data_IF_871402935964
#
_entry.id   IF_871402935964
#
_cell.length_a   1.000
_cell.length_b   1.000
_cell.length_c   1.000
_cell.angle_alpha   90.00
_cell.angle_beta   90.00
_cell.angle_gamma   90.00
#
_symmetry.space_group_name_H-M   'P 1'
#
loop_
_entity.id
_entity.type
_entity.pdbx_description
1 polymer ?
#
# COMPACT_ATOMS: atom_id res chain seq x y z
N UNK A 1 -28.53 -14.91 3.89
CA UNK A 1 -29.32 -13.96 2.52
C UNK A 1 -29.01 -14.65 1.33
N UNK A 2 -29.25 -15.20 0.51
CA UNK A 2 -28.46 -16.15 -0.94
C UNK A 2 -28.04 -15.10 -2.19
N UNK A 3 -26.64 -15.24 -1.92
CA UNK A 3 -26.29 -13.62 -2.86
C UNK A 3 -26.24 -14.27 -4.41
N UNK A 4 -26.54 -15.09 -4.68
CA UNK A 4 -26.96 -15.08 -5.99
C UNK A 4 -28.36 -14.39 -7.02
N UNK A 5 -28.86 -14.08 -6.33
CA UNK A 5 -29.84 -12.96 -6.74
C UNK A 5 -29.91 -11.68 -6.41
N UNK A 6 -28.96 -10.78 -6.52
CA UNK A 6 -28.98 -9.85 -6.05
C UNK A 6 -28.99 -8.93 -7.34
N UNK A 7 -29.96 -8.36 -7.72
CA UNK A 7 -30.47 -7.41 -8.83
C UNK A 7 -29.51 -5.60 -8.66
N UNK A 8 -28.60 -5.30 -9.68
CA UNK A 8 -28.13 -4.34 -9.17
C UNK A 8 -28.77 -3.20 -8.86
N UNK A 9 -30.39 -3.37 -9.41
CA UNK A 9 -31.14 -2.00 -8.76
C UNK A 9 -31.49 -2.00 -7.27
N UNK A 10 -30.97 -3.84 -6.62
CA UNK A 10 -31.53 -3.71 -5.06
C UNK A 10 -29.54 -3.26 -4.48
N UNK A 11 -29.01 -3.48 -5.20
CA UNK A 11 -27.76 -3.06 -4.87
C UNK A 11 -27.72 -1.30 -4.81
N UNK A 12 -27.93 -0.18 -6.22
CA UNK A 12 -28.20 0.88 -5.74
C UNK A 12 -28.71 1.32 -4.60
N UNK A 13 -29.73 0.75 -4.69
CA UNK A 13 -30.72 1.02 -3.23
C UNK A 13 -30.49 0.84 -1.93
N UNK A 14 -29.57 -0.20 -2.08
CA UNK A 14 -28.60 -0.28 0.04
C UNK A 14 -27.53 0.54 -0.33
N UNK A 15 -26.63 1.18 -1.42
CA UNK A 15 -26.22 2.58 -1.41
C UNK A 15 -27.02 3.74 -0.88
N UNK A 16 -28.12 4.05 -1.77
CA UNK A 16 -28.62 4.98 -1.57
C UNK A 16 -29.37 5.30 0.08
N UNK A 17 -29.26 3.92 0.76
CA UNK A 17 -29.92 3.63 2.25
C UNK A 17 -28.99 4.12 3.43
N UNK A 18 -27.42 4.63 2.52
CA UNK A 18 -26.21 4.76 4.00
C UNK A 18 -26.02 3.54 4.76
N UNK A 19 -26.65 2.09 4.34
CA UNK A 19 -26.32 0.85 4.90
C UNK A 19 -24.99 0.80 4.37
N UNK A 20 -24.18 1.29 3.92
CA UNK A 20 -22.49 0.59 3.32
C UNK A 20 -22.03 1.63 3.66
N UNK A 21 -20.42 2.03 3.84
CA UNK A 21 -19.83 2.85 3.72
C UNK A 21 -19.02 2.71 2.44
N UNK A 22 -18.61 4.08 1.90
CA UNK A 22 -17.96 3.80 0.53
C UNK A 22 -17.05 3.25 0.30
N UNK A 23 -16.24 2.55 0.55
CA UNK A 23 -14.86 2.40 1.12
C UNK A 23 -15.66 0.42 0.96
N UNK A 24 -16.58 0.11 1.48
CA UNK A 24 -17.48 -1.10 1.28
C UNK A 24 -17.88 -1.24 0.10
N UNK A 25 -18.47 -0.36 -0.40
CA UNK A 25 -18.87 -0.24 -1.76
C UNK A 25 -18.13 -0.47 -2.66
N UNK A 26 -16.70 0.02 -2.54
CA UNK A 26 -15.60 0.27 -3.77
C UNK A 26 -14.77 -1.35 -3.15
N UNK A 27 -15.05 -2.26 -2.57
CA UNK A 27 -14.70 -3.10 -2.32
C UNK A 27 -15.16 -4.61 -3.09
N UNK A 28 -16.37 -4.37 -2.91
CA UNK A 28 -17.35 -4.80 -3.65
C UNK A 28 -17.70 -4.85 -5.21
N UNK A 29 -17.51 -4.06 -5.78
CA UNK A 29 -17.10 -3.40 -7.04
C UNK A 29 -15.93 -4.24 -7.50
N UNK A 30 -14.97 -4.07 -6.82
CA UNK A 30 -13.85 -5.39 -7.56
C UNK A 30 -13.95 -6.44 -7.55
N UNK A 31 -14.67 -7.13 -6.77
CA UNK A 31 -14.80 -8.59 -7.19
C UNK A 31 -15.77 -8.95 -7.93
N UNK A 32 -16.97 -8.54 -8.31
CA UNK A 32 -17.66 -8.17 -9.83
C UNK A 32 -17.48 -8.16 -11.04
N UNK A 33 -16.09 -7.57 -11.45
CA UNK A 33 -15.69 -6.82 -12.58
C UNK A 33 -15.10 -7.96 -13.51
N UNK A 34 -14.78 -9.80 -12.93
CA UNK A 34 -14.14 -9.82 -14.10
C UNK A 34 -15.26 -11.14 -15.28
N UNK A 35 -16.25 -10.89 -15.27
CA UNK A 35 -17.41 -11.36 -16.06
C UNK A 35 -18.17 -10.87 -17.43
N UNK A 36 -16.91 -10.61 -18.24
CA UNK A 36 -17.07 -10.01 -20.02
C UNK A 36 -17.17 -8.64 -20.18
N UNK A 37 -16.48 -8.09 -20.70
CA UNK A 37 -16.29 -6.84 -21.95
C UNK A 37 -15.46 -7.70 -22.92
N UNK A 38 -16.54 -8.40 -23.72
CA UNK A 38 -15.71 -8.39 -25.06
C UNK A 38 -15.45 -6.87 -26.37
N UNK A 39 -14.33 -6.56 -25.80
CA UNK A 39 -14.17 -5.76 -26.75
C UNK A 39 -14.68 -5.39 -28.29
N UNK A 40 -15.45 -5.43 -28.67
CA UNK A 40 -15.49 -5.06 -30.63
C UNK A 40 -14.71 -3.93 -30.62
N UNK A 41 -13.43 -4.08 -31.04
CA UNK A 41 -12.86 -2.82 -31.99
C UNK A 41 -13.69 -2.68 -33.24
N UNK A 42 -14.69 -1.32 -33.38
CA UNK A 42 -15.69 -0.81 -34.06
C UNK A 42 -14.36 0.50 -34.45
N UNK A 43 -14.61 1.08 -35.78
CA UNK A 43 -14.03 1.96 -36.24
C UNK A 43 -14.22 2.97 -35.44
N UNK A 44 -13.47 3.97 -35.09
CA UNK A 44 -12.96 5.13 -34.99
C UNK A 44 -14.18 6.21 -35.27
N UNK A 45 -15.01 6.53 -34.74
CA UNK A 45 -15.88 7.94 -34.83
C UNK A 45 -14.58 9.18 -34.79
N UNK A 46 -14.54 10.01 -35.73
CA UNK A 46 -13.71 10.92 -36.07
C UNK A 46 -14.98 12.09 -35.19
N UNK A 47 -14.45 12.71 -34.33
CA UNK A 47 -15.19 13.79 -33.24
C UNK A 47 -15.54 14.01 -32.20
N UNK A 48 -14.69 12.95 -31.17
CA UNK A 48 -14.46 13.62 -30.15
C UNK A 48 -13.34 13.97 -29.86
N UNK A 49 -13.57 15.38 -28.97
CA UNK A 49 -12.03 16.65 -28.57
C UNK A 49 -11.43 15.09 -28.12
N UNK A 50 -9.83 14.96 -28.25
CA UNK A 50 -8.88 14.46 -27.92
C UNK A 50 -9.14 14.71 -26.15
N UNK A 51 -8.98 13.17 -25.18
CA UNK A 51 -8.85 13.63 -24.03
C UNK A 51 -7.44 13.81 -23.41
N UNK A 52 -7.58 15.37 -23.15
CA UNK A 52 -6.50 15.65 -23.01
C UNK A 52 -6.07 15.16 -21.22
N UNK A 53 -6.74 14.72 -20.61
CA UNK A 53 -6.06 14.40 -19.22
C UNK A 53 -5.32 13.26 -18.99
N UNK A 54 -4.28 13.26 -18.53
CA UNK A 54 -3.60 12.18 -18.38
C UNK A 54 -4.37 10.64 -17.57
N UNK A 55 -3.76 9.79 -18.26
CA UNK A 55 -3.90 8.46 -17.63
C UNK A 55 -2.90 7.85 -16.52
N UNK A 56 -3.33 7.81 -15.41
CA UNK A 56 -3.00 7.58 -13.60
C UNK A 56 -3.09 5.67 -14.17
N UNK A 57 -2.37 5.30 -13.37
CA UNK A 57 -2.40 4.03 -13.49
C UNK A 57 -2.44 3.49 -11.89
N UNK A 58 -3.23 2.93 -10.90
CA UNK A 58 -2.88 2.72 -9.44
C UNK A 58 -3.56 1.99 -8.71
N UNK A 59 -3.62 2.05 -7.41
CA UNK A 59 -4.41 1.55 -6.42
C UNK A 59 -5.92 2.27 -6.68
N UNK A 60 -6.68 0.63 -6.29
CA UNK A 60 -7.83 1.48 -6.20
C UNK A 60 -8.44 2.55 -4.72
N UNK A 61 -8.85 3.39 -5.06
CA UNK A 61 -8.82 4.15 -3.88
C UNK A 61 -8.64 5.59 -4.05
N UNK A 62 -7.24 5.89 -5.01
CA UNK A 62 -6.78 6.88 -4.66
C UNK A 62 -6.97 7.80 -5.66
N UNK A 63 -8.40 6.99 -6.89
CA UNK A 63 -8.99 8.31 -7.57
C UNK A 63 -10.32 9.12 -6.52
N UNK A 64 -10.15 9.32 -5.46
CA UNK A 64 -10.68 10.26 -4.86
C UNK A 64 -10.24 10.89 -4.55
N UNK A 65 -11.22 12.20 -4.53
CA UNK A 65 -11.26 13.68 -4.97
C UNK A 65 -10.52 14.38 -3.64
N UNK A 66 -9.96 13.74 -2.70
CA UNK A 66 -9.59 13.94 -1.58
C UNK A 66 -7.92 14.71 -1.83
N UNK A 67 -7.42 13.15 -3.03
CA UNK A 67 -6.22 13.94 -3.43
C UNK A 67 -6.02 14.49 -4.87
N UNK A 68 -7.14 14.70 -5.41
CA UNK A 68 -6.97 15.76 -6.32
C UNK A 68 -7.18 17.10 -6.37
N UNK A 69 -7.49 17.69 -4.85
CA UNK A 69 -8.09 18.75 -5.29
C UNK A 69 -7.47 20.28 -5.75
N UNK A 70 -6.03 20.27 -5.62
CA UNK A 70 -5.21 21.05 -6.69
C UNK A 70 -5.42 20.70 -8.38
N UNK A 71 -5.64 19.51 -8.43
CA UNK A 71 -5.66 19.33 -10.25
C UNK A 71 -7.08 19.54 -10.75
N UNK A 72 -8.31 19.47 -9.77
CA UNK A 72 -9.54 19.83 -10.64
C UNK A 72 -9.92 20.99 -9.92
N UNK A 73 -9.11 21.78 -9.27
CA UNK A 73 -9.28 23.27 -9.44
C UNK A 73 -8.01 24.22 -10.61
N UNK A 74 -7.50 23.60 -11.04
CA UNK A 74 -6.57 23.86 -12.14
C UNK A 74 -7.14 23.89 -13.42
N UNK A 75 -8.03 22.21 -13.43
CA UNK A 75 -8.84 22.02 -14.76
C UNK A 75 -10.51 21.82 -14.62
N UNK A 76 -10.77 23.02 -14.14
CA UNK A 76 -12.24 23.29 -13.82
C UNK A 76 -13.35 21.92 -13.49
N UNK A 77 -12.45 21.83 -12.44
CA UNK A 77 -13.47 20.53 -11.66
C UNK A 77 -13.54 18.83 -12.21
N UNK A 78 -12.72 18.50 -13.66
CA UNK A 78 -12.06 17.44 -13.92
C UNK A 78 -11.17 16.71 -13.48
N UNK A 79 -10.98 15.47 -13.46
CA UNK A 79 -10.04 14.71 -12.92
C UNK A 79 -9.18 13.82 -14.02
N UNK A 80 -8.33 13.34 -13.93
CA UNK A 80 -7.49 12.29 -14.71
C UNK A 80 -8.09 11.08 -14.88
N UNK A 81 -7.59 10.50 -15.98
CA UNK A 81 -8.01 9.20 -15.94
C UNK A 81 -7.40 8.07 -15.07
N UNK A 82 -8.46 7.29 -14.64
CA UNK A 82 -8.00 6.09 -14.08
C UNK A 82 -8.14 4.81 -15.02
N UNK A 83 -7.00 3.88 -13.92
CA UNK A 83 -7.04 2.63 -14.34
C UNK A 83 -6.28 1.95 -12.71
N UNK A 84 -6.52 0.92 -13.00
CA UNK A 84 -6.30 0.55 -11.63
C UNK A 84 -5.88 -1.05 -11.56
N UNK A 85 -4.96 -1.66 -10.50
CA UNK A 85 -4.20 -2.91 -10.61
C UNK A 85 -4.47 -3.29 -9.52
N UNK A 86 -4.56 -4.31 -9.12
CA UNK A 86 -4.25 -5.25 -7.89
C UNK A 86 -2.97 -5.36 -7.08
N UNK A 87 -2.06 -5.83 -7.94
CA UNK A 87 -0.64 -5.42 -7.38
C UNK A 87 0.34 -5.60 -8.26
N UNK A 88 1.77 -5.59 -8.01
CA UNK A 88 2.62 -4.34 -8.65
C UNK A 88 3.38 -5.25 -10.03
N UNK A 89 3.07 -6.79 -9.36
CA UNK A 89 4.09 -7.46 -10.54
C UNK A 89 2.13 -7.36 -12.14
N UNK A 90 0.81 -7.74 -11.41
CA UNK A 90 0.32 -7.30 -12.58
C UNK A 90 0.17 -5.56 -13.39
N UNK A 91 0.89 -4.93 -12.86
CA UNK A 91 0.83 -3.43 -13.10
C UNK A 91 1.78 -3.30 -14.44
N UNK A 92 3.03 -4.25 -13.75
CA UNK A 92 4.29 -4.27 -14.48
C UNK A 92 3.92 -4.88 -16.22
N UNK A 93 3.13 -6.59 -15.76
CA UNK A 93 2.53 -7.41 -16.71
C UNK A 93 1.91 -6.37 -17.81
N UNK A 94 0.64 -5.75 -17.40
CA UNK A 94 0.47 -5.06 -18.06
C UNK A 94 0.68 -4.22 -18.74
N UNK A 95 1.60 -3.17 -18.31
CA UNK A 95 2.52 -2.14 -19.29
C UNK A 95 3.69 -3.09 -20.17
N UNK A 96 4.18 -3.90 -19.83
CA UNK A 96 4.63 -5.14 -21.03
C UNK A 96 4.05 -5.66 -22.08
N UNK A 97 2.91 -5.69 -21.67
CA UNK A 97 1.82 -5.89 -22.62
C UNK A 97 1.42 -4.83 -24.00
N UNK A 98 1.39 -4.17 -23.01
CA UNK A 98 1.82 -2.69 -24.05
C UNK A 98 0.65 -1.61 -23.18
N UNK A 99 0.19 -1.85 -22.09
CA UNK A 99 -0.89 -0.60 -21.72
C UNK A 99 0.24 0.19 -21.38
N UNK A 100 -0.47 1.27 -21.62
CA UNK A 100 0.73 2.61 -21.61
C UNK A 100 -0.45 4.01 -21.03
N UNK A 101 -0.15 3.75 -19.18
CA UNK A 101 -0.36 4.93 -18.77
C UNK A 101 0.80 6.32 -18.74
N UNK A 102 -0.14 7.83 -18.48
CA UNK A 102 0.64 8.49 -18.44
C UNK A 102 1.93 8.70 -16.71
N UNK A 103 0.96 8.47 -15.96
CA UNK A 103 1.79 8.27 -14.26
C UNK A 103 1.38 7.21 -14.41
N UNK A 104 1.94 6.45 -13.00
CA UNK A 104 2.15 5.32 -12.29
C UNK A 104 2.37 5.58 -10.86
N UNK A 105 1.63 4.95 -10.34
CA UNK A 105 2.13 4.46 -8.52
C UNK A 105 3.18 3.46 -7.47
N UNK A 106 3.51 3.09 -8.48
CA UNK A 106 4.93 1.76 -7.73
C UNK A 106 5.24 2.14 -6.11
N UNK A 107 5.39 1.60 -5.54
CA UNK A 107 6.14 1.29 -3.86
C UNK A 107 7.84 1.47 -4.37
N UNK A 108 8.48 2.11 -3.17
CA UNK A 108 9.84 2.11 -3.87
C UNK A 108 10.88 1.05 -4.28
N UNK A 109 10.28 -0.36 -3.78
CA UNK A 109 11.22 -1.15 -4.11
C UNK A 109 10.75 -1.57 -5.21
N UNK A 110 10.43 -1.15 -5.59
CA UNK A 110 9.90 -2.04 -7.13
C UNK A 110 11.00 -0.93 -7.94
N UNK A 111 11.22 0.14 -8.11
CA UNK A 111 11.61 1.36 -9.08
C UNK A 111 13.03 1.03 -9.92
N UNK A 112 13.97 -0.20 -9.34
CA UNK A 112 14.46 -0.51 -9.92
C UNK A 112 14.49 -1.72 -10.73
N UNK A 113 13.54 -2.43 -10.98
CA UNK A 113 12.77 -3.45 -11.62
C UNK A 113 12.44 -2.54 -12.66
N UNK A 114 11.12 -1.78 -12.65
CA UNK A 114 11.15 -0.61 -13.50
C UNK A 114 11.94 -0.07 -14.67
N UNK A 115 12.87 0.75 -13.68
CA UNK A 115 14.13 1.33 -14.36
C UNK A 115 14.39 0.68 -15.31
N UNK A 116 15.62 -1.10 -14.91
CA UNK A 116 15.68 -1.70 -16.00
C UNK A 116 14.90 -2.17 -16.86
N UNK A 117 13.61 -2.32 -16.69
CA UNK A 117 12.54 -2.25 -17.93
C UNK A 117 12.67 -1.00 -19.15
N UNK A 118 13.04 -0.18 -18.74
CA UNK A 118 13.24 1.21 -19.44
C UNK A 118 11.59 1.97 -19.76
N UNK A 119 11.12 1.40 -18.91
CA UNK A 119 9.67 2.16 -18.34
C UNK A 119 8.82 3.50 -17.70
N UNK A 120 10.62 3.95 -17.10
CA UNK A 120 10.26 5.08 -15.77
C UNK A 120 11.34 6.25 -16.94
N UNK A 121 10.70 7.58 -16.63
CA UNK A 121 11.15 9.21 -17.26
C UNK A 121 11.51 9.51 -15.56
N UNK A 122 12.81 10.70 -16.48
CA UNK A 122 13.28 11.31 -15.40
C UNK A 122 12.15 12.47 -14.95
N UNK A 123 12.19 12.32 -13.56
CA UNK A 123 10.93 13.67 -13.12
C UNK A 123 11.68 15.17 -12.92
N UNK A 124 11.34 16.04 -13.44
CA UNK A 124 11.73 17.20 -12.96
C UNK A 124 11.19 17.82 -11.82
N UNK A 125 11.73 17.67 -10.16
CA UNK A 125 11.26 18.25 -9.04
C UNK A 125 11.34 20.19 -9.30
N UNK A 126 11.63 20.76 -9.89
CA UNK A 126 12.07 22.49 -9.99
C UNK A 126 10.15 22.42 -10.77
N UNK A 127 9.53 21.41 -11.28
CA UNK A 127 8.39 21.49 -11.95
C UNK A 127 7.05 21.62 -10.56
N UNK A 128 7.79 20.99 -9.64
CA UNK A 128 6.98 20.85 -8.49
C UNK A 128 6.57 21.77 -7.53
N UNK A 129 5.46 22.15 -7.21
CA UNK A 129 5.07 23.43 -6.78
C UNK A 129 5.12 22.97 -4.76
N UNK A 130 4.83 22.10 -4.51
CA UNK A 130 4.88 20.78 -3.42
C UNK A 130 5.83 20.16 -3.14
N UNK A 131 6.92 20.44 -3.81
CA UNK A 131 8.31 19.60 -3.49
C UNK A 131 8.87 20.39 -2.31
N UNK A 132 9.41 21.40 -2.26
CA UNK A 132 9.77 22.23 -1.11
C UNK A 132 9.30 21.66 0.23
N UNK A 133 8.28 21.22 0.31
CA UNK A 133 7.19 20.92 1.29
C UNK A 133 7.31 19.13 1.70
N UNK A 134 8.31 18.59 1.62
CA UNK A 134 8.43 16.93 1.50
C UNK A 134 9.10 16.66 2.68
N UNK A 135 9.41 15.74 3.32
CA UNK A 135 9.83 15.16 4.39
C UNK A 135 11.24 14.98 4.22
N UNK A 136 12.07 15.01 4.55
CA UNK A 136 13.58 15.64 3.92
C UNK A 136 14.35 14.16 3.80
N UNK A 137 13.65 13.31 4.45
CA UNK A 137 13.99 11.61 4.05
C UNK A 137 13.27 10.80 3.13
N UNK A 138 12.06 11.36 2.60
CA UNK A 138 11.66 10.76 1.50
C UNK A 138 11.67 11.47 0.55
N UNK A 139 12.55 12.40 0.39
CA UNK A 139 13.00 13.28 -1.10
C UNK A 139 14.06 12.10 -1.41
N UNK A 140 14.78 11.21 -0.59
CA UNK A 140 16.18 10.47 -1.55
C UNK A 140 15.27 8.86 -0.93
N UNK A 141 14.78 8.66 -1.04
CA UNK A 141 14.15 6.88 -0.87
C UNK A 141 15.45 5.80 -1.61
N UNK A 142 16.18 5.42 -0.87
CA UNK A 142 17.03 4.72 -1.81
C UNK A 142 16.30 3.57 -3.03
N UNK A 143 17.40 3.56 -4.22
CA UNK A 143 16.77 2.97 -5.18
C UNK A 143 15.81 3.82 -6.54
N UNK A 144 15.57 5.05 -6.16
CA UNK A 144 14.45 5.64 -6.88
C UNK A 144 15.35 6.94 -7.65
N UNK A 145 16.60 7.19 -7.27
CA UNK A 145 17.04 7.93 -8.59
C UNK A 145 18.46 7.28 -8.74
N UNK A 146 18.31 7.00 -10.17
CA UNK A 146 19.23 6.49 -10.97
C UNK A 146 19.84 7.84 -12.23
N UNK A 147 21.78 7.29 -12.16
CA UNK A 147 22.20 8.40 -12.58
C UNK A 147 22.12 9.59 -12.63
N UNK A 148 21.86 9.96 -11.31
CA UNK A 148 21.30 11.64 -10.81
C UNK A 148 20.11 12.07 -11.21
N UNK A 149 19.13 11.12 -11.86
CA UNK A 149 17.87 11.22 -12.59
C UNK A 149 16.88 10.84 -11.27
N UNK A 150 16.15 11.70 -11.16
CA UNK A 150 14.59 11.18 -10.27
C UNK A 150 13.80 10.19 -10.65
N UNK A 151 13.64 9.22 -10.77
CA UNK A 151 12.62 8.70 -11.38
C UNK A 151 10.99 7.90 -11.04
N UNK A 152 10.93 8.72 -9.27
CA UNK A 152 9.99 8.65 -8.35
C UNK A 152 9.97 9.41 -7.17
N UNK A 153 9.02 9.91 -7.03
CA UNK A 153 8.60 10.78 -5.70
C UNK A 153 7.45 10.05 -5.00
N UNK A 154 7.98 10.12 -3.44
CA UNK A 154 7.42 9.56 -2.59
C UNK A 154 5.78 10.54 -2.19
N UNK A 155 4.96 9.48 -2.50
CA UNK A 155 3.60 10.15 -1.73
C UNK A 155 2.88 10.01 -0.68
N UNK A 156 3.26 8.75 -0.25
CA UNK A 156 2.44 7.87 1.19
C UNK A 156 3.73 7.12 1.84
N UNK A 157 3.49 6.87 2.98
CA UNK A 157 3.97 5.73 3.65
C UNK A 157 3.36 5.31 4.94
N UNK A 158 3.75 3.90 5.00
CA UNK A 158 3.30 3.37 6.27
C UNK A 158 4.04 2.40 6.87
N UNK A 159 3.78 1.72 7.42
CA UNK A 159 4.38 0.44 8.95
C UNK A 159 3.94 -0.69 8.89
N UNK A 160 4.00 -1.69 8.19
CA UNK A 160 3.98 -3.61 8.76
C UNK A 160 4.49 -3.44 10.04
N UNK A 161 3.14 -3.80 10.49
CA UNK A 161 3.45 -4.24 11.95
C UNK A 161 2.49 -5.38 12.72
N UNK A 162 2.11 -5.59 13.50
CA UNK A 162 1.13 -6.54 14.49
C UNK A 162 0.37 -5.29 14.79
N UNK A 163 -1.53 -5.40 14.33
CA UNK A 163 -2.46 -4.88 15.22
C UNK A 163 -2.31 -6.44 15.86
N UNK A 164 -2.82 -6.19 17.51
CA UNK A 164 -3.42 -6.99 18.60
C UNK A 164 -4.52 -6.57 19.15
N UNK A 165 -5.52 -7.55 19.75
CA UNK A 165 -6.56 -7.15 20.97
C UNK A 165 -5.46 -6.97 22.41
N UNK A 166 -5.68 -5.69 22.72
CA UNK A 166 -4.70 -5.48 24.35
C UNK A 166 -5.70 -6.32 25.23
N UNK A 167 -7.17 -7.04 25.19
CA UNK A 167 -7.82 -7.28 25.97
C UNK A 167 -7.77 -8.66 25.96
N UNK A 168 -7.48 -9.42 24.62
CA UNK A 168 -6.90 -10.82 24.13
C UNK A 168 -5.20 -11.28 24.44
N UNK A 169 -4.98 -10.20 24.43
CA UNK A 169 -3.32 -10.46 24.36
C UNK A 169 -2.16 -9.58 25.78
N UNK A 170 -1.51 -10.39 26.32
CA UNK A 170 -1.17 -10.35 27.81
C UNK A 170 0.71 -10.28 27.35
N UNK A 171 0.47 -9.08 26.95
CA UNK A 171 2.36 -8.65 26.65
C UNK A 171 2.50 -7.29 27.21
N UNK A 172 3.38 -7.17 27.80
CA UNK A 172 3.91 -5.40 28.11
C UNK A 172 4.68 -4.79 27.08
N UNK A 173 4.41 -4.13 26.89
CA UNK A 173 4.02 -3.04 25.68
C UNK A 173 6.31 -2.63 25.60
N UNK A 174 6.95 -2.68 26.79
CA UNK A 174 8.44 -2.80 26.21
C UNK A 174 8.85 -4.42 25.75
N UNK A 175 8.10 -5.66 25.93
CA UNK A 175 7.93 -6.50 25.68
C UNK A 175 7.77 -6.89 23.57
N UNK A 176 7.10 -6.22 23.39
CA UNK A 176 6.89 -5.88 21.57
C UNK A 176 7.61 -6.17 20.98
N UNK A 177 7.41 -7.85 19.98
CA UNK A 177 8.70 -7.99 19.00
C UNK A 177 7.37 -8.77 18.33
N UNK A 178 8.16 -8.92 17.37
CA UNK A 178 7.51 -9.94 16.17
C UNK A 178 7.20 -11.00 16.55
N UNK A 179 8.21 -11.57 17.95
CA UNK A 179 7.94 -13.26 17.92
C UNK A 179 6.47 -13.64 18.35
N UNK A 180 5.47 -12.24 18.61
CA UNK A 180 4.25 -12.69 18.89
C UNK A 180 3.30 -13.64 17.81
N UNK A 181 3.76 -13.95 16.53
CA UNK A 181 3.43 -14.61 15.20
C UNK A 181 4.03 -16.03 15.78
N UNK A 182 4.68 -15.79 16.61
CA UNK A 182 5.35 -16.98 16.57
C UNK A 182 4.67 -17.90 18.16
N UNK A 183 4.15 -17.31 19.05
CA UNK A 183 3.44 -17.52 20.48
C UNK A 183 2.36 -18.46 20.34
N UNK A 184 3.05 -19.47 20.67
CA UNK A 184 2.11 -21.13 21.08
C UNK A 184 0.95 -20.85 21.57
N UNK A 185 0.59 -20.00 22.73
CA UNK A 185 -0.06 -19.28 23.41
C UNK A 185 -1.30 -19.55 22.51
N UNK A 186 -1.21 -18.36 21.64
CA UNK A 186 -2.33 -18.22 20.40
C UNK A 186 -2.42 -18.74 19.48
N UNK A 187 -1.87 -20.20 19.45
CA UNK A 187 -1.62 -20.54 18.19
C UNK A 187 -3.42 -20.86 17.21
N UNK A 188 -3.19 -21.06 16.05
CA UNK A 188 -4.47 -20.93 15.46
C UNK A 188 -5.55 -19.45 15.68
N UNK A 189 -5.10 -18.41 16.04
CA UNK A 189 -5.56 -16.80 16.00
C UNK A 189 -4.48 -16.17 16.06
N UNK A 190 -3.38 -16.28 15.35
CA UNK A 190 -2.58 -15.81 14.44
C UNK A 190 -2.66 -15.41 12.71
N UNK A 191 -2.58 -14.39 12.27
CA UNK A 191 -2.54 -14.55 10.81
C UNK A 191 -1.54 -13.70 10.37
N UNK A 192 -1.03 -13.76 9.02
CA UNK A 192 0.48 -13.27 8.04
C UNK A 192 -0.56 -12.77 6.88
N UNK A 193 0.28 -11.68 6.43
CA UNK A 193 -0.03 -11.22 5.17
C UNK A 193 0.54 -12.17 4.26
N UNK A 194 -0.47 -13.02 2.88
CA UNK A 194 0.29 -13.52 2.26
C UNK A 194 0.99 -12.93 0.87
N UNK A 195 2.23 -12.34 1.37
CA UNK A 195 3.25 -11.93 0.59
C UNK A 195 4.11 -12.26 0.77
N UNK A 196 5.53 -12.13 -0.23
CA UNK A 196 6.78 -12.17 -0.09
C UNK A 196 7.21 -11.24 0.61
N UNK A 197 7.02 -10.01 0.25
CA UNK A 197 7.37 -8.74 1.02
C UNK A 197 6.77 -8.13 2.42
N UNK A 198 5.63 -9.08 2.60
CA UNK A 198 5.52 -9.29 4.22
C UNK A 198 5.90 -10.47 4.83
N UNK A 199 5.49 -11.28 4.32
CA UNK A 199 5.59 -12.74 5.25
C UNK A 199 7.01 -13.32 5.02
N UNK A 200 7.83 -13.09 4.41
CA UNK A 200 9.13 -13.42 4.43
C UNK A 200 10.06 -12.83 5.53
N UNK A 201 10.03 -11.55 4.59
CA UNK A 201 10.72 -10.62 5.32
C UNK A 201 10.26 -10.12 6.94
N UNK A 202 9.28 -10.79 7.13
CA UNK A 202 9.09 -10.17 8.62
C UNK A 202 9.98 -11.60 9.28
N UNK A 203 9.46 -13.11 9.10
CA UNK A 203 10.50 -14.09 9.36
C UNK A 203 11.72 -13.89 9.58
N UNK A 204 12.40 -13.52 8.54
CA UNK A 204 13.65 -13.40 8.13
C UNK A 204 14.08 -11.77 9.35
N UNK A 205 13.58 -10.78 9.66
CA UNK A 205 13.67 -9.77 10.83
C UNK A 205 13.64 -10.15 12.28
N UNK A 206 12.20 -11.06 12.25
CA UNK A 206 12.62 -11.61 13.37
C UNK A 206 13.46 -12.64 13.57
N UNK A 207 14.08 -13.48 12.69
CA UNK A 207 14.93 -14.32 12.51
C UNK A 207 16.41 -13.62 12.97
N UNK A 208 16.61 -12.04 12.53
CA UNK A 208 17.83 -11.52 13.06
C UNK A 208 18.56 -11.16 11.57
N UNK A 209 17.73 -11.76 10.29
CA UNK A 209 18.49 -11.33 9.23
C UNK A 209 19.26 -10.02 9.52
N UNK A 210 20.51 -10.07 8.65
CA UNK A 210 20.98 -8.70 8.53
C UNK A 210 20.61 -7.58 7.88
N UNK A 211 20.37 -7.82 6.66
CA UNK A 211 19.88 -7.19 5.94
C UNK A 211 18.67 -8.51 5.23
N UNK A 212 17.05 -8.71 5.71
CA UNK A 212 16.26 -9.52 5.27
C UNK A 212 15.90 -9.16 3.84
N UNK A 213 16.43 -8.12 2.62
CA UNK A 213 15.88 -8.38 1.61
C UNK A 213 17.37 -8.94 1.01
N UNK A 214 18.53 -8.42 1.20
CA UNK A 214 19.82 -9.51 0.60
C UNK A 214 20.22 -10.79 1.57
N UNK A 215 19.45 -11.60 1.66
CA UNK A 215 19.59 -12.76 2.94
C UNK A 215 20.83 -13.63 2.35
N UNK A 216 21.67 -13.52 3.38
CA UNK A 216 22.87 -14.90 2.83
C UNK A 216 21.91 -16.41 2.87
N UNK A 217 22.75 -17.62 2.41
CA UNK A 217 22.08 -19.12 1.94
C UNK A 217 21.81 -19.30 3.24
N UNK A 218 22.59 -18.90 4.50
CA UNK A 218 22.57 -19.65 5.97
C UNK A 218 20.80 -18.91 6.91
N UNK A 219 21.33 -17.61 6.23
CA UNK A 219 19.59 -16.71 6.67
C UNK A 219 18.82 -16.97 5.97
N UNK A 220 18.32 -17.36 4.75
CA UNK A 220 17.43 -17.81 4.19
C UNK A 220 17.03 -19.10 4.88
N UNK A 221 18.29 -20.36 4.71
CA UNK A 221 17.98 -22.00 5.81
C UNK A 221 16.79 -21.47 7.24
N UNK A 222 17.33 -20.30 8.03
CA UNK A 222 16.91 -20.26 9.31
C UNK A 222 15.59 -19.32 9.08
N UNK A 223 15.27 -18.42 7.70
CA UNK A 223 13.95 -18.11 7.90
C UNK A 223 12.74 -19.49 7.12
N UNK A 224 13.14 -20.03 6.51
CA UNK A 224 12.56 -21.32 6.22
C UNK A 224 12.02 -21.98 7.19
N UNK A 225 12.78 -22.41 8.19
CA UNK A 225 12.44 -23.27 9.40
C UNK A 225 11.80 -22.06 10.36
N UNK A 226 11.67 -20.66 10.89
CA UNK A 226 11.02 -19.70 11.12
C UNK A 226 9.57 -19.70 10.53
N UNK A 227 9.09 -19.98 9.19
CA UNK A 227 7.88 -19.91 8.57
C UNK A 227 7.25 -21.43 8.83
N UNK A 228 8.41 -22.34 8.74
CA UNK A 228 7.55 -24.00 9.10
C UNK A 228 7.19 -23.92 10.19
N UNK A 229 7.60 -23.12 11.14
CA UNK A 229 7.44 -23.01 12.83
C UNK A 229 6.55 -22.19 12.72
N UNK A 230 6.10 -21.18 11.86
CA UNK A 230 4.89 -20.44 12.13
C UNK A 230 3.72 -21.00 12.12
N UNK A 231 3.85 -21.74 10.40
CA UNK A 231 2.02 -22.07 10.06
C UNK A 231 1.45 -22.86 11.00
N UNK A 232 1.99 -23.68 11.73
CA UNK A 232 0.68 -24.73 12.29
C UNK A 232 0.11 -23.54 13.79
N UNK A 233 0.63 -22.41 13.99
CA UNK A 233 0.08 -21.41 14.70
C UNK A 233 -0.60 -20.48 13.63
N UNK A 234 -0.63 -20.39 12.55
CA UNK A 234 -1.36 -19.11 12.04
C UNK A 234 -2.81 -19.80 11.64
N UNK A 235 -3.96 -19.05 11.83
CA UNK A 235 -5.40 -19.59 11.22
C UNK A 235 -5.05 -19.96 9.98
N UNK A 236 -4.89 -18.89 9.02
CA UNK A 236 -4.86 -18.70 7.81
C UNK A 236 -3.86 -17.44 7.06
N UNK A 237 -3.10 -17.20 6.04
CA UNK A 237 -2.40 -16.56 5.49
C UNK A 237 -3.34 -15.36 4.46
N UNK A 238 -3.55 -14.28 4.72
CA UNK A 238 -4.36 -13.54 4.21
C UNK A 238 -4.12 -12.45 3.32
N UNK A 239 -4.58 -12.57 2.40
CA UNK A 239 -4.90 -11.71 0.90
C UNK A 239 -5.58 -10.19 0.75
N UNK A 240 -6.34 -9.93 2.17
CA UNK A 240 -7.15 -8.91 2.37
C UNK A 240 -7.40 -8.43 3.93
N UNK A 241 -6.70 -7.10 4.16
CA UNK A 241 -6.87 -6.52 5.50
C UNK A 241 -8.50 -6.57 5.88
N UNK A 242 -9.40 -6.54 5.19
CA UNK A 242 -10.72 -6.54 5.52
C UNK A 242 -11.24 -7.73 6.01
N UNK A 243 -10.51 -8.92 5.78
CA UNK A 243 -10.92 -10.58 6.44
C UNK A 243 -9.98 -10.43 8.02
N UNK A 244 -9.03 -9.74 7.96
CA UNK A 244 -8.09 -10.00 9.01
C UNK A 244 -9.35 -8.80 9.91
N UNK A 245 -9.53 -7.48 9.64
CA UNK A 245 -9.93 -6.65 10.59
C UNK A 245 -11.19 -7.04 10.75
N UNK A 246 -12.01 -8.06 10.12
CA UNK A 246 -13.23 -8.33 10.46
C UNK A 246 -12.72 -9.79 11.56
N UNK A 247 -12.28 -10.53 11.09
CA UNK A 247 -11.48 -11.46 12.17
C UNK A 247 -10.42 -11.02 13.70
N UNK A 248 -10.31 -9.81 13.79
CA UNK A 248 -9.97 -9.19 15.04
C UNK A 248 -10.92 -8.68 15.60
N UNK A 249 -12.01 -7.83 14.95
CA UNK A 249 -13.06 -7.55 15.32
C UNK A 249 -14.01 -8.72 16.48
N UNK A 250 -14.30 -9.83 15.73
CA UNK A 250 -14.80 -10.75 16.07
C UNK A 250 -14.15 -11.85 17.30
N UNK A 251 -12.98 -11.18 17.39
CA UNK A 251 -12.10 -11.91 18.14
C UNK A 251 -11.48 -13.57 17.82
N UNK A 252 -11.78 -13.78 16.81
CA UNK A 252 -11.43 -15.08 16.32
C UNK A 252 -9.89 -14.75 15.89
N UNK A 253 -9.58 -14.10 15.69
CA UNK A 253 -7.95 -13.47 15.88
C UNK A 253 -7.61 -12.45 17.16
N UNK A 254 -6.54 -12.58 17.56
CA UNK A 254 -6.12 -11.77 18.62
C UNK A 254 -4.86 -11.24 18.41
N UNK A 255 -4.35 -11.39 17.61
CA UNK A 255 -3.19 -10.48 16.31
C UNK A 255 -2.68 -10.62 15.12
N UNK A 256 -2.53 -10.20 14.45
CA UNK A 256 -1.97 -10.13 12.91
C UNK A 256 -0.64 -8.98 12.69
N UNK A 257 -0.38 -9.58 11.17
CA UNK A 257 0.52 -8.64 10.56
C UNK A 257 -0.48 -7.81 9.43
N UNK A 258 -0.39 -6.72 9.96
CA UNK A 258 -1.04 -5.65 9.44
C UNK A 258 -0.49 -4.20 8.92
N UNK A 259 -1.41 -3.48 7.90
CA UNK A 259 -1.06 -2.15 7.88
C UNK A 259 -1.44 -1.47 8.80
N UNK A 260 -0.71 -0.16 9.31
CA UNK A 260 -1.39 1.17 9.71
C UNK A 260 -2.59 1.53 9.97
N UNK A 261 -3.30 0.82 8.85
CA UNK A 261 -4.28 1.87 8.53
C UNK A 261 -5.74 0.37 9.04
N UNK A 262 -5.44 -0.43 9.61
CA UNK A 262 -5.99 -1.44 10.27
C UNK A 262 -6.09 -1.42 11.70
N UNK A 263 -5.40 -1.16 12.06
CA UNK A 263 -5.88 -0.24 13.41
C UNK A 263 -6.52 0.91 13.74
N UNK A 264 -6.26 1.68 12.89
CA UNK A 264 -6.77 2.64 12.78
C UNK A 264 -8.51 2.33 12.51
N UNK A 265 -8.69 1.35 11.77
CA UNK A 265 -10.50 0.81 11.09
C UNK A 265 -10.86 0.67 12.19
N UNK A 266 -10.01 -0.36 12.99
CA UNK A 266 -10.53 -0.88 14.67
C UNK A 266 -10.88 -0.15 15.43
N UNK A 267 -10.24 0.49 15.76
CA UNK A 267 -10.04 1.54 16.64
C UNK A 267 -10.96 2.27 16.25
N UNK A 268 -11.28 3.08 15.37
CA UNK A 268 -13.13 3.49 14.97
C UNK A 268 -14.25 2.68 15.44
N UNK A 269 -14.41 1.51 15.32
CA UNK A 269 -15.18 0.54 15.83
C UNK A 269 -15.11 0.96 17.21
N UNK A 270 -14.60 1.06 17.96
CA UNK A 270 -14.42 1.46 19.62
C UNK A 270 -13.82 -0.18 20.37
N UNK A 271 -12.89 -0.89 19.28
CA UNK A 271 -12.11 -1.96 20.03
C UNK A 271 -11.08 -1.64 20.44
N UNK A 272 -10.36 -2.47 21.51
CA UNK A 272 -9.31 -2.10 21.87
C UNK A 272 -8.29 -2.89 21.20
N UNK A 273 -7.85 -2.37 20.28
CA UNK A 273 -6.65 -2.88 19.62
C UNK A 273 -5.28 -1.81 20.16
N UNK A 274 -4.07 -2.18 19.58
CA UNK A 274 -3.04 -1.55 19.36
C UNK A 274 -1.84 -2.07 18.01
N UNK A 275 -1.72 -1.39 17.31
CA UNK A 275 -0.20 -1.46 16.63
C UNK A 275 0.89 -1.74 16.87
N UNK A 276 1.49 -2.07 17.42
CA UNK A 276 2.56 -2.77 17.63
C UNK A 276 4.15 -2.02 17.22
N UNK A 277 5.17 -1.69 17.86
CA UNK A 277 6.17 -1.07 18.34
C UNK A 277 7.29 -2.37 18.21
N UNK A 278 7.55 -2.94 17.33
CA UNK A 278 8.42 -4.16 17.61
C UNK A 278 9.80 -3.94 17.47
N UNK A 279 10.26 -4.13 19.07
CA UNK A 279 12.10 -4.08 19.26
C UNK A 279 12.97 -3.81 17.71
N UNK A 280 12.77 -5.21 17.20
CA UNK A 280 13.46 -5.72 16.11
C UNK A 280 13.03 -4.69 14.92
N UNK A 281 12.52 -3.29 14.84
CA UNK A 281 12.04 -2.45 14.04
C UNK A 281 10.21 -2.57 13.29
N UNK A 282 9.70 -1.87 12.92
CA UNK A 282 8.45 -2.15 11.69
C UNK A 282 9.20 -2.01 10.57
N UNK A 283 8.40 -2.88 9.71
CA UNK A 283 8.96 -2.79 8.69
C UNK A 283 7.95 -1.27 7.64
N UNK A 284 8.82 -0.28 7.10
CA UNK A 284 8.36 1.18 6.45
C UNK A 284 8.59 0.95 5.38
N UNK A 285 7.04 0.96 4.65
CA UNK A 285 6.76 0.66 3.49
C UNK A 285 6.59 2.66 2.30
N UNK A 286 6.86 3.15 1.51
CA UNK A 286 7.00 3.89 0.88
C UNK A 286 6.66 3.80 -0.46
N UNK A 287 5.27 4.37 -0.57
CA UNK A 287 4.91 4.52 -1.94
C UNK A 287 4.48 5.20 -2.60
N UNK A 288 4.60 6.08 -4.17
CA UNK A 288 4.31 7.07 -4.58
C UNK A 288 4.28 7.45 -6.02
N UNK A 289 4.73 8.22 -6.80
CA UNK A 289 4.47 7.96 -8.03
C UNK A 289 5.63 8.47 -9.22
N UNK A 290 5.34 7.94 -10.67
CA UNK A 290 6.18 7.73 -11.44
C UNK A 290 5.61 8.39 -12.66
N UNK A 291 6.24 9.22 -13.66
CA UNK A 291 6.26 9.30 -14.85
C UNK A 291 6.78 8.55 -15.91
N UNK A 292 6.27 7.90 -16.97
CA UNK A 292 6.10 6.57 -17.90
C UNK A 292 6.59 7.33 -18.65
N UNK A 293 8.14 6.35 -18.85
CA UNK A 293 8.87 7.01 -20.26
C UNK A 293 7.63 7.07 -21.73
N UNK A 294 6.87 6.28 -21.86
CA UNK A 294 6.34 6.79 -23.23
C UNK A 294 4.77 7.89 -22.87
N UNK A 295 4.67 8.63 -21.71
CA UNK A 295 3.78 9.62 -21.50
C UNK A 295 3.73 10.58 -22.41
N UNK A 296 2.85 10.76 -22.99
CA UNK A 296 1.80 11.75 -24.14
C UNK A 296 2.68 13.35 -23.47
N UNK A 297 3.36 13.32 -24.81
CA UNK A 297 3.98 15.11 -24.46
C UNK A 297 3.27 15.78 -24.47
N UNK A 298 1.88 16.14 -24.99
CA UNK A 298 0.91 16.98 -25.10
C UNK A 298 0.35 17.14 -23.82
N UNK A 299 0.16 15.77 -23.31
CA UNK A 299 -0.56 15.99 -21.08
C UNK A 299 0.85 15.79 -20.89
N UNK A 300 2.11 16.57 -20.75
CA UNK A 300 2.99 16.30 -19.90
C UNK A 300 2.93 17.15 -18.34
N UNK A 301 2.16 18.52 -19.15
CA UNK A 301 2.11 19.58 -18.12
C UNK A 301 1.01 18.83 -17.02
N UNK A 302 -0.09 18.28 -17.55
CA UNK A 302 -0.80 17.70 -16.51
C UNK A 302 -0.57 16.73 -15.96
N UNK A 303 0.48 15.64 -16.74
CA UNK A 303 0.77 14.82 -15.94
C UNK A 303 1.80 15.07 -14.34
N UNK A 304 2.65 16.41 -14.60
CA UNK A 304 2.98 17.29 -13.52
C UNK A 304 2.26 17.92 -12.58
N UNK A 305 0.92 18.16 -13.34
CA UNK A 305 0.13 18.76 -12.25
C UNK A 305 -0.76 17.27 -11.21
N UNK A 306 -0.55 15.83 -11.56
CA UNK A 306 -1.08 14.66 -11.26
C UNK A 306 0.15 14.81 -9.94
N UNK A 307 1.45 14.64 -10.33
CA UNK A 307 2.64 14.64 -9.08
C UNK A 307 2.05 15.50 -8.77
N UNK A 308 1.93 16.77 -8.48
CA UNK A 308 1.89 17.94 -7.63
C UNK A 308 0.69 17.84 -6.63
N UNK A 309 -0.20 17.42 -7.18
CA UNK A 309 -1.72 17.45 -6.33
C UNK A 309 -1.50 16.23 -5.32
N UNK A 310 -1.12 15.04 -5.27
CA UNK A 310 -0.91 14.00 -5.12
C UNK A 310 0.18 14.54 -3.61
N UNK A 311 0.88 15.50 -3.86
CA UNK A 311 2.56 15.70 -3.11
C UNK A 311 1.58 17.01 -2.36
N UNK A 312 0.41 17.20 -2.12
CA UNK A 312 -0.17 18.68 -1.83
C UNK A 312 0.10 18.04 -0.23
N UNK A 313 -0.30 18.90 0.65
CA UNK A 313 -0.44 19.10 2.19
C UNK A 313 -2.00 18.65 2.12
N UNK A 314 -2.75 19.27 1.11
CA UNK A 314 -4.25 18.72 1.04
C UNK A 314 -4.91 17.24 1.01
N UNK A 315 -3.79 16.84 0.40
CA UNK A 315 -3.95 15.36 -0.32
C UNK A 315 -3.40 14.44 0.84
N UNK A 316 -2.22 15.10 1.65
CA UNK A 316 -1.99 14.37 2.67
C UNK A 316 -2.55 14.20 4.33
N UNK A 317 -3.27 15.92 4.53
CA UNK A 317 -4.18 15.76 5.52
C UNK A 317 -5.25 14.95 5.01
N UNK A 318 -5.91 14.80 3.83
CA UNK A 318 -6.86 13.74 3.61
C UNK A 318 -6.41 12.21 4.23
N UNK A 319 -5.51 11.54 3.51
CA UNK A 319 -4.72 10.37 3.52
C UNK A 319 -4.77 10.42 5.22
N UNK A 320 -3.76 11.30 5.56
CA UNK A 320 -3.50 10.65 7.05
C UNK A 320 -5.24 10.89 8.02
N UNK A 321 -5.84 11.12 7.86
CA UNK A 321 -7.37 11.38 8.78
C UNK A 321 -7.98 10.06 7.95
N UNK A 322 -8.15 10.13 7.10
CA UNK A 322 -9.31 9.38 6.52
C UNK A 322 -8.77 7.48 6.01
N UNK A 323 -7.51 7.47 5.86
CA UNK A 323 -7.05 6.27 5.76
C UNK A 323 -5.46 5.67 6.83
N UNK A 324 -5.22 6.74 7.35
CA UNK A 324 -4.04 6.24 8.53
C UNK A 324 -2.96 6.35 8.30
N UNK A 325 -2.62 6.80 6.86
CA UNK A 325 -1.24 6.54 6.51
C UNK A 325 -0.50 7.83 6.46
N UNK A 326 1.11 7.70 6.73
CA UNK A 326 1.80 9.18 6.64
C UNK A 326 2.16 9.59 5.00
N UNK A 327 1.83 10.83 4.82
CA UNK A 327 1.92 11.25 3.64
C UNK A 327 3.66 11.80 3.40
N UNK A 328 4.08 11.78 2.46
CA UNK A 328 5.33 12.62 2.25
C UNK A 328 5.09 14.14 2.52
N UNK A 329 4.29 15.25 2.44
CA UNK A 329 4.32 16.36 2.62
C UNK A 329 4.31 16.65 4.21
N UNK A 330 5.39 17.29 4.84
CA UNK A 330 5.56 17.88 6.15
C UNK A 330 4.29 18.19 6.98
N UNK A 331 3.75 19.38 5.65
CA UNK A 331 2.85 20.23 6.31
C UNK A 331 1.39 19.88 6.73
N UNK A 332 1.29 18.59 6.00
CA UNK A 332 0.11 17.79 6.04
C UNK A 332 -0.24 17.45 7.89
N UNK A 333 0.40 17.28 8.73
CA UNK A 333 0.80 16.66 10.15
C UNK A 333 0.52 18.37 10.72
N UNK A 334 0.38 19.26 10.33
CA UNK A 334 0.21 20.78 11.12
C UNK A 334 -1.17 20.40 11.98
N UNK A 335 -2.12 19.90 11.22
CA UNK A 335 -3.71 20.00 11.41
C UNK A 335 -4.22 18.34 12.52
N UNK A 336 -3.15 17.58 12.40
CA UNK A 336 -3.82 16.53 12.88
C UNK A 336 -2.59 16.47 14.47
N UNK A 337 -3.95 16.46 15.83
CA UNK A 337 -2.83 16.04 17.17
C UNK A 337 -2.18 15.32 16.94
N UNK A 338 -0.72 15.09 18.43
CA UNK A 338 -0.49 14.00 18.50
C UNK A 338 -1.38 12.91 19.00
N UNK A 339 -2.37 12.85 19.17
CA UNK A 339 -3.08 11.92 20.05
C UNK A 339 -3.73 11.28 18.73
N UNK A 340 -4.03 12.35 18.08
CA UNK A 340 -4.69 11.52 16.73
C UNK A 340 -4.12 10.81 15.61
N UNK A 341 -2.89 10.99 15.69
CA UNK A 341 -1.65 10.92 15.18
C UNK A 341 -0.80 9.09 15.83
N UNK A 342 -1.09 9.54 17.33
CA UNK A 342 -0.39 7.76 18.19
C UNK A 342 -1.11 6.81 17.80
N UNK A 343 -2.87 7.30 17.29
CA UNK A 343 -3.74 6.33 17.13
C UNK A 343 -3.89 5.79 16.26
N UNK A 344 -3.31 6.32 15.12
CA UNK A 344 -2.81 5.85 13.77
C UNK A 344 -1.67 5.27 13.63
N UNK A 345 -0.52 4.93 14.63
CA UNK A 345 0.72 4.55 14.21
C UNK A 345 1.82 5.97 14.07
N UNK A 346 1.25 6.86 13.89
CA UNK A 346 2.03 8.05 13.20
C UNK A 346 2.70 8.43 14.27
N UNK A 347 3.20 10.25 14.30
CA UNK A 347 3.94 10.49 15.33
C UNK A 347 4.04 11.99 14.45
N UNK A 348 4.10 13.17 15.27
CA UNK A 348 4.29 14.70 15.11
C UNK A 348 6.02 14.89 14.19
N UNK A 349 6.48 13.58 15.02
CA UNK A 349 8.09 13.59 14.31
C UNK A 349 8.29 12.75 13.15
N UNK A 350 7.54 12.36 11.93
CA UNK A 350 7.30 11.32 11.10
C UNK A 350 8.96 10.78 10.12
N UNK A 351 10.12 12.02 10.26
CA UNK A 351 11.08 11.43 9.79
C UNK A 351 11.50 10.54 10.95
N UNK A 352 11.74 11.11 12.22
CA UNK A 352 12.52 9.75 13.12
C UNK A 352 11.56 8.70 13.00
N UNK A 353 10.56 8.83 13.34
CA UNK A 353 9.44 7.66 12.94
C UNK A 353 10.00 6.54 11.71
N UNK A 354 10.27 6.72 10.25
CA UNK A 354 10.83 6.70 9.65
C UNK A 354 11.63 5.73 9.66
N UNK A 355 12.52 6.71 10.15
CA UNK A 355 14.26 6.41 10.60
C UNK A 355 14.88 5.40 11.34
N UNK A 356 13.82 5.00 11.92
CA UNK A 356 13.76 3.87 13.14
C UNK A 356 12.87 2.59 12.80
N UNK A 357 12.23 2.62 11.67
CA UNK A 357 11.74 1.52 10.93
C UNK A 357 13.06 0.87 9.95
N UNK A 358 12.79 -0.07 9.58
CA UNK A 358 13.40 -0.71 8.45
C UNK A 358 12.67 -1.16 6.80
N UNK A 359 13.67 0.21 6.15
CA UNK A 359 12.55 0.16 4.74
C UNK A 359 12.47 -1.14 3.78
N UNK A 360 11.58 -0.99 3.13
CA UNK A 360 11.24 -2.09 2.39
C UNK A 360 12.43 -1.80 1.17
N UNK A 361 13.15 -2.57 0.90
CA UNK A 361 13.70 -2.52 -0.29
C UNK A 361 13.30 -3.86 -1.44
N UNK A 362 14.03 -3.53 -2.37
CA UNK A 362 13.79 -4.70 -3.39
C UNK A 362 14.85 -6.01 -3.48
N UNK A 363 14.02 -7.00 -3.25
CA UNK A 363 14.73 -8.77 -2.71
C UNK A 363 15.40 -9.19 -3.84
N UNK A 364 16.57 -9.52 -3.11
CA UNK A 364 17.96 -9.89 -4.43
C UNK A 364 17.71 -11.04 -5.03
N UNK A 365 16.78 -12.02 -3.77
CA UNK A 365 16.91 -13.69 -5.06
C UNK A 365 15.34 -14.02 -4.72
N UNK A 366 14.54 -12.76 -5.34
CA UNK A 366 13.06 -12.72 -5.10
C UNK A 366 12.34 -14.40 -5.73
N UNK A 367 12.76 -14.49 -6.65
CA UNK A 367 12.26 -15.34 -7.56
C UNK A 367 12.72 -17.15 -6.81
N UNK A 368 13.74 -17.49 -5.87
CA UNK A 368 14.08 -18.02 -5.14
C UNK A 368 13.21 -18.66 -3.81
N UNK A 369 13.15 -16.81 -3.20
CA UNK A 369 12.27 -17.04 -1.85
C UNK A 369 11.17 -17.16 -1.84
N UNK A 370 10.22 -16.79 -3.06
CA UNK A 370 8.98 -16.90 -3.52
C UNK A 370 8.86 -18.17 -3.83
N UNK A 371 9.80 -19.30 -4.42
CA UNK A 371 9.59 -21.04 -4.57
C UNK A 371 9.68 -21.22 -2.81
N UNK A 372 10.59 -21.11 -2.14
CA UNK A 372 10.66 -21.31 -0.81
C UNK A 372 9.42 -21.14 -0.03
N UNK A 373 8.82 -19.88 -0.25
CA UNK A 373 7.73 -19.61 0.64
C UNK A 373 6.08 -20.24 0.28
N UNK A 374 6.23 -20.64 -1.24
CA UNK A 374 5.26 -21.63 -1.43
C UNK A 374 5.00 -23.20 -1.35
N UNK A 375 6.66 -23.60 -1.37
CA UNK A 375 7.18 -24.85 -0.33
C UNK A 375 6.54 -24.84 0.81
N UNK A 376 6.97 -23.89 1.82
CA UNK A 376 6.60 -24.07 3.08
C UNK A 376 4.92 -24.19 3.41
N UNK A 377 4.04 -23.29 2.23
CA UNK A 377 2.66 -23.21 2.81
C UNK A 377 2.59 -24.23 2.04
N UNK A 378 2.85 -25.33 1.30
CA UNK A 378 2.45 -26.61 0.49
C UNK A 378 2.97 -27.57 2.03
N UNK A 379 3.45 -27.31 3.10
CA UNK A 379 4.07 -28.46 3.70
C UNK A 379 5.65 -29.13 3.37
N UNK A 380 6.37 -28.37 3.08
CA UNK A 380 7.43 -28.93 2.48
C UNK A 380 8.80 -28.19 3.45
#
# INVERSE_FOLDING_TARGET
>A
MDWNDVSTERLVQAIGDKRLSRRQTHQMLGTVGLASIGMTFGPKLAGAAADDHPTVFTWSGYEDEGFLGQYMAAYGGEKPNFSFWGDEEEAFAKMRAGFQPDVSSPCSYKINHWNDAGILAEIDSDRLTNWGEQIPSLTNVPDTIHDGKRLWVCEDWGQTSITYRTDLVDIAIEDESWGLLWDKRYAGRLSMIDSLIDGVMVAAIYGGAKDPFNMTPDEVAHTKVLLQEQIPLLRYYSNTMTDVEQSLASGELVAACTWNSSALELTNQGLPVRFMVPKEGAMTWTCGLSLMSWADPAKLDRSYAVLDTYLSKEAGYFEITEWGYGHANAKAFEKVTPEELTARGLSNDPDALIASGIFQAAIGNEAELQTMFEEVKAGF
#
